data_IF_417910424286
#
_entry.id   IF_417910424286
#
_cell.length_a   1.000
_cell.length_b   1.000
_cell.length_c   1.000
_cell.angle_alpha   90.00
_cell.angle_beta   90.00
_cell.angle_gamma   90.00
#
_symmetry.space_group_name_H-M   'P 1'
#
loop_
_entity.id
_entity.type
_entity.pdbx_description
1 polymer ?
#
# COMPACT_ATOMS: atom_id res chain seq x y z
N UNK A 1 38.01 15.60 43.03
CA UNK A 1 36.84 16.04 42.40
C UNK A 1 36.11 14.94 41.40
N UNK A 2 35.16 14.07 42.05
CA UNK A 2 35.16 12.69 40.91
C UNK A 2 33.99 13.40 40.06
N UNK A 3 34.36 12.97 39.00
CA UNK A 3 33.56 12.95 37.72
C UNK A 3 31.85 12.36 37.96
N UNK A 4 31.09 13.29 37.94
CA UNK A 4 29.64 12.86 37.77
C UNK A 4 29.58 12.00 36.11
N UNK A 5 29.95 10.74 35.96
CA UNK A 5 29.21 10.23 34.73
C UNK A 5 27.84 10.07 34.58
N UNK A 6 27.53 11.25 33.74
CA UNK A 6 26.39 11.56 32.84
C UNK A 6 25.64 10.23 32.50
N UNK A 7 24.81 9.51 33.11
CA UNK A 7 24.13 8.39 32.39
C UNK A 7 22.76 9.02 31.08
N UNK A 8 23.74 8.71 30.10
CA UNK A 8 22.85 9.04 29.05
C UNK A 8 21.68 7.88 28.83
N UNK A 9 20.49 8.72 28.81
CA UNK A 9 19.15 8.58 28.85
C UNK A 9 19.36 6.99 27.73
N UNK A 10 18.97 5.98 28.66
CA UNK A 10 18.67 4.85 27.59
C UNK A 10 17.26 4.92 26.32
N UNK A 11 17.66 4.84 25.18
CA UNK A 11 16.65 5.19 24.43
C UNK A 11 15.61 3.91 24.28
N UNK A 12 14.43 4.17 24.81
CA UNK A 12 13.27 3.08 25.22
C UNK A 12 13.15 2.63 23.65
N UNK A 13 13.47 2.78 22.63
CA UNK A 13 13.57 2.64 20.76
C UNK A 13 14.59 1.65 20.61
N UNK A 14 15.30 1.52 21.31
CA UNK A 14 16.71 0.04 21.34
C UNK A 14 16.35 -1.55 21.40
N UNK A 15 16.19 -2.05 20.97
CA UNK A 15 16.00 -3.00 21.40
C UNK A 15 17.34 -3.62 22.19
N UNK A 16 16.95 -4.15 22.76
CA UNK A 16 17.78 -5.52 23.65
C UNK A 16 17.60 -6.59 22.74
N UNK A 17 18.43 -7.31 22.30
CA UNK A 17 18.22 -8.75 21.27
C UNK A 17 18.32 -9.60 22.19
N UNK A 18 16.96 -10.48 21.43
CA UNK A 18 16.67 -11.08 22.66
C UNK A 18 17.18 -12.30 21.14
N UNK A 19 18.47 -12.89 21.76
CA UNK A 19 19.07 -14.25 20.90
C UNK A 19 17.88 -15.03 20.55
N UNK A 20 17.44 -15.11 19.38
CA UNK A 20 16.38 -16.47 19.27
C UNK A 20 17.25 -18.15 19.91
N UNK A 21 16.83 -18.32 20.73
CA UNK A 21 16.75 -20.00 21.33
C UNK A 21 16.92 -20.61 20.05
N UNK A 22 17.95 -21.43 20.01
CA UNK A 22 18.15 -21.92 18.60
C UNK A 22 17.40 -23.52 18.27
N UNK A 23 16.41 -23.74 19.72
CA UNK A 23 15.78 -24.77 19.59
C UNK A 23 14.18 -24.33 18.90
N UNK A 24 14.21 -23.18 18.98
CA UNK A 24 13.08 -23.39 17.77
C UNK A 24 12.94 -23.70 16.14
N UNK A 25 14.52 -23.72 15.93
CA UNK A 25 14.39 -24.41 14.16
C UNK A 25 14.86 -25.43 14.51
N UNK A 26 14.14 -26.47 15.12
CA UNK A 26 13.95 -27.98 14.86
C UNK A 26 13.30 -27.98 13.35
N UNK A 27 13.98 -27.86 12.73
CA UNK A 27 13.73 -28.44 10.91
C UNK A 27 12.65 -28.39 10.43
N UNK A 28 11.60 -26.96 10.54
CA UNK A 28 10.72 -27.14 9.14
C UNK A 28 10.33 -27.62 8.60
N UNK A 29 9.95 -28.98 8.88
CA UNK A 29 9.59 -29.76 7.74
C UNK A 29 8.77 -29.09 6.44
N UNK A 30 9.73 -28.56 5.51
CA UNK A 30 9.11 -28.10 4.58
C UNK A 30 7.95 -28.49 3.56
N UNK A 31 7.53 -30.05 3.74
CA UNK A 31 6.61 -30.11 3.10
C UNK A 31 5.73 -30.80 3.64
N UNK A 32 5.12 -30.39 4.62
CA UNK A 32 3.66 -30.44 5.47
C UNK A 32 2.91 -29.12 4.85
N UNK A 33 2.03 -30.03 4.24
CA UNK A 33 1.15 -28.60 3.79
C UNK A 33 0.41 -27.88 5.06
N UNK A 34 0.14 -28.08 6.29
CA UNK A 34 -0.49 -27.97 7.73
C UNK A 34 0.81 -26.80 8.27
N UNK A 35 2.16 -26.81 7.81
CA UNK A 35 3.38 -26.22 8.58
C UNK A 35 3.02 -25.26 8.00
N UNK A 36 1.95 -23.99 8.71
CA UNK A 36 2.01 -22.66 8.77
C UNK A 36 3.26 -21.55 8.65
N UNK A 37 4.30 -22.33 9.64
CA UNK A 37 5.55 -21.70 9.71
C UNK A 37 6.65 -21.54 8.16
N UNK A 38 6.29 -23.21 7.98
CA UNK A 38 7.01 -23.57 6.74
C UNK A 38 6.68 -22.58 5.60
N UNK A 39 5.74 -22.57 5.30
CA UNK A 39 4.86 -21.72 4.41
C UNK A 39 5.28 -20.26 4.24
N UNK A 40 5.40 -19.74 5.53
CA UNK A 40 5.09 -18.25 5.94
C UNK A 40 7.11 -17.87 5.70
N UNK A 41 8.04 -19.00 5.94
CA UNK A 41 9.24 -19.06 5.82
C UNK A 41 9.57 -18.91 4.26
N UNK A 42 9.20 -20.04 3.58
CA UNK A 42 9.29 -20.33 1.99
C UNK A 42 8.85 -18.77 1.68
N UNK A 43 7.60 -18.69 1.77
CA UNK A 43 7.09 -17.45 0.97
C UNK A 43 8.11 -16.00 1.08
N UNK A 44 8.37 -15.62 2.07
CA UNK A 44 9.22 -14.52 2.28
C UNK A 44 10.25 -14.31 1.98
N UNK A 45 11.22 -15.20 2.58
CA UNK A 45 12.66 -15.47 2.12
C UNK A 45 12.68 -15.83 0.83
N UNK A 46 11.80 -16.61 0.05
CA UNK A 46 12.62 -17.62 -0.62
C UNK A 46 11.48 -16.74 -2.28
N UNK A 47 9.67 -16.52 -1.96
CA UNK A 47 9.36 -16.50 -3.05
C UNK A 47 8.47 -14.58 -3.24
N UNK A 48 9.20 -13.99 -2.20
CA UNK A 48 8.60 -12.31 -1.92
C UNK A 48 8.82 -11.82 -3.22
N UNK A 49 8.00 -11.17 -3.52
CA UNK A 49 7.95 -10.46 -4.90
C UNK A 49 8.61 -9.15 -4.65
N UNK A 50 9.55 -9.16 -3.90
CA UNK A 50 10.58 -8.14 -3.58
C UNK A 50 11.99 -8.23 -4.70
N UNK A 51 12.14 -8.14 -5.71
CA UNK A 51 13.18 -7.77 -6.65
C UNK A 51 14.26 -7.49 -6.01
N UNK A 52 15.26 -8.39 -5.92
CA UNK A 52 17.05 -8.01 -5.72
C UNK A 52 16.68 -8.39 -4.34
N UNK A 53 15.60 -8.46 -3.36
CA UNK A 53 15.50 -9.46 -2.33
C UNK A 53 15.29 -10.63 -1.80
N UNK A 54 13.89 -11.29 -2.84
CA UNK A 54 14.14 -12.53 -2.82
C UNK A 54 15.29 -13.03 -3.15
N UNK A 55 15.32 -14.61 -2.77
CA UNK A 55 16.59 -15.36 -3.37
C UNK A 55 16.45 -15.65 -5.12
N UNK A 56 15.12 -16.05 -5.27
CA UNK A 56 14.85 -15.86 -6.57
C UNK A 56 14.75 -14.82 -7.81
N UNK A 57 14.42 -13.68 -7.14
CA UNK A 57 14.41 -12.50 -7.38
C UNK A 57 12.95 -12.50 -8.31
N UNK A 58 11.78 -12.89 -8.02
CA UNK A 58 10.54 -12.64 -7.78
C UNK A 58 10.18 -11.06 -7.75
N UNK A 59 9.01 -11.05 -9.00
CA UNK A 59 8.48 -9.79 -8.95
C UNK A 59 6.82 -9.92 -8.89
N UNK A 60 6.48 -9.35 -8.41
CA UNK A 60 5.14 -9.02 -8.88
C UNK A 60 4.90 -9.71 -9.71
N UNK A 61 4.83 -9.14 -10.89
CA UNK A 61 4.70 -9.64 -12.36
C UNK A 61 4.79 -11.52 -12.74
N UNK A 62 5.38 -11.86 -11.57
CA UNK A 62 5.66 -13.55 -11.77
C UNK A 62 4.80 -14.22 -11.03
N UNK A 63 3.61 -13.03 -10.37
CA UNK A 63 2.05 -13.87 -9.93
C UNK A 63 0.83 -13.13 -10.75
N UNK A 64 1.57 -12.62 -11.74
CA UNK A 64 0.64 -12.03 -12.69
C UNK A 64 -0.15 -10.43 -12.39
N UNK A 65 0.63 -10.00 -11.30
CA UNK A 65 -0.19 -8.17 -11.12
C UNK A 65 0.08 -7.45 -12.10
N UNK A 66 -0.41 -6.41 -12.67
CA UNK A 66 -0.46 -5.37 -14.01
C UNK A 66 1.09 -4.46 -14.01
N UNK A 67 1.74 -4.49 -12.62
CA UNK A 67 2.56 -3.74 -12.39
C UNK A 67 3.44 -4.11 -10.96
N UNK A 68 5.11 -4.02 -11.67
CA UNK A 68 5.85 -4.83 -10.45
C UNK A 68 6.18 -4.08 -8.76
N UNK A 69 5.75 -2.51 -9.42
CA UNK A 69 5.31 -2.14 -8.30
C UNK A 69 3.95 -1.18 -8.21
N UNK A 70 3.01 -1.37 -7.11
CA UNK A 70 1.41 -1.65 -7.05
C UNK A 70 1.31 -0.19 -7.10
N UNK A 71 0.62 0.72 -7.39
CA UNK A 71 0.06 1.70 -6.84
C UNK A 71 0.02 2.09 -5.29
N UNK A 72 -0.09 2.91 -4.88
CA UNK A 72 -0.06 3.32 -3.04
C UNK A 72 -1.52 3.15 -3.04
N UNK A 73 -2.33 3.11 -3.81
CA UNK A 73 -3.96 2.98 -3.56
C UNK A 73 -4.85 1.76 -4.42
N UNK A 74 -3.54 0.69 -4.62
CA UNK A 74 -4.28 -0.34 -5.53
C UNK A 74 -4.78 -1.36 -5.06
N UNK A 75 -5.31 -2.49 -5.71
CA UNK A 75 -6.25 -3.21 -5.04
C UNK A 75 -5.40 -4.21 -4.28
N UNK A 76 -4.08 -4.82 -4.75
CA UNK A 76 -2.95 -5.65 -4.02
C UNK A 76 -2.99 -4.48 -2.68
N UNK A 77 -2.54 -2.93 -2.48
CA UNK A 77 -2.72 -2.45 -1.38
C UNK A 77 -3.78 -2.61 -0.29
N UNK A 78 -4.97 -2.23 -1.16
CA UNK A 78 -6.12 -2.30 0.04
C UNK A 78 -6.46 -3.46 0.34
N UNK A 79 -6.73 -4.66 -0.38
CA UNK A 79 -6.73 -5.98 0.08
C UNK A 79 -5.75 -6.67 1.18
N UNK A 80 -4.96 -5.95 1.10
CA UNK A 80 -4.18 -6.77 1.95
C UNK A 80 -4.40 -6.19 3.40
N UNK A 81 -4.41 -4.78 3.62
CA UNK A 81 -5.11 -4.25 4.35
C UNK A 81 -6.60 -4.54 5.17
N UNK A 82 -7.28 -5.14 4.12
CA UNK A 82 -8.52 -5.40 4.67
C UNK A 82 -8.65 -6.90 5.33
N UNK A 83 -7.42 -7.96 4.66
CA UNK A 83 -7.34 -9.32 5.01
C UNK A 83 -6.79 -9.60 6.56
N UNK A 84 -6.44 -7.94 6.64
CA UNK A 84 -5.54 -8.02 8.25
C UNK A 84 -5.91 -7.19 9.17
N UNK A 85 -7.17 -6.92 8.17
CA UNK A 85 -7.93 -5.93 9.27
C UNK A 85 -7.03 -4.75 10.29
N UNK A 86 -6.27 -3.94 9.03
CA UNK A 86 -5.38 -2.75 9.60
C UNK A 86 -5.96 -1.65 9.00
N UNK A 87 -6.01 -0.29 10.03
CA UNK A 87 -6.76 0.98 9.97
C UNK A 87 -5.67 1.82 10.05
N UNK A 88 -5.68 2.87 9.25
CA UNK A 88 -4.93 3.60 9.59
C UNK A 88 -5.24 4.40 10.73
N UNK A 89 -3.94 4.96 11.62
CA UNK A 89 -4.13 5.60 12.83
C UNK A 89 -4.50 4.82 13.90
N UNK A 90 -5.35 3.62 13.91
CA UNK A 90 -5.20 2.70 14.87
C UNK A 90 -4.68 1.61 15.04
N UNK A 91 -4.46 0.53 13.97
CA UNK A 91 -3.89 -0.45 13.60
C UNK A 91 -2.56 -0.32 12.64
N UNK A 92 -2.49 0.45 11.76
CA UNK A 92 -1.26 0.63 11.04
C UNK A 92 -1.01 2.48 11.63
N UNK A 93 0.51 2.47 11.48
CA UNK A 93 1.12 3.52 11.59
C UNK A 93 2.33 3.12 10.45
N UNK A 94 2.27 4.41 9.52
CA UNK A 94 3.24 4.80 8.34
C UNK A 94 3.88 5.79 9.48
N UNK A 95 5.40 6.24 8.81
CA UNK A 95 6.05 6.65 8.57
C UNK A 95 7.17 7.26 7.40
N UNK A 96 7.57 8.23 6.79
CA UNK A 96 8.23 8.65 5.61
C UNK A 96 9.60 8.79 6.17
N UNK A 97 10.00 9.52 6.93
CA UNK A 97 11.11 9.79 7.88
C UNK A 97 10.99 9.00 8.73
N UNK A 98 12.71 9.14 9.34
CA UNK A 98 12.88 7.71 10.71
C UNK A 98 13.02 8.68 11.80
N UNK A 99 12.78 10.29 11.80
CA UNK A 99 12.55 11.09 13.09
C UNK A 99 11.42 10.49 13.45
N UNK A 100 10.24 10.73 12.72
CA UNK A 100 8.99 10.08 13.04
C UNK A 100 8.38 8.82 13.57
N UNK A 101 9.67 7.76 13.54
CA UNK A 101 9.48 6.77 13.55
C UNK A 101 8.92 6.63 15.53
N UNK A 102 9.92 7.22 16.61
CA UNK A 102 9.69 7.42 17.59
C UNK A 102 8.19 7.66 18.45
N UNK A 103 7.62 8.56 17.31
CA UNK A 103 6.19 9.00 17.70
C UNK A 103 5.39 8.06 16.99
N UNK A 104 5.26 7.21 16.21
CA UNK A 104 4.68 6.15 15.34
C UNK A 104 4.70 5.02 16.48
N UNK A 105 5.97 4.63 17.04
CA UNK A 105 5.54 3.52 18.28
C UNK A 105 5.29 3.99 19.05
N UNK A 106 5.16 5.33 20.10
CA UNK A 106 4.18 5.85 21.20
C UNK A 106 3.01 5.61 20.47
N UNK A 107 2.00 6.23 19.84
CA UNK A 107 1.06 6.49 19.20
C UNK A 107 0.42 5.02 19.09
N UNK A 108 1.38 3.57 18.85
CA UNK A 108 0.96 2.23 18.16
C UNK A 108 0.60 1.46 19.55
N UNK A 109 0.83 2.25 20.72
CA UNK A 109 1.64 1.17 21.91
C UNK A 109 2.21 0.07 21.50
N UNK A 110 3.70 0.02 20.80
CA UNK A 110 4.49 -0.49 20.78
C UNK A 110 5.97 -0.64 21.11
N UNK A 111 5.80 -0.36 22.48
CA UNK A 111 7.09 -0.03 23.61
C UNK A 111 7.94 -1.74 22.83
N UNK A 112 9.29 -1.28 23.44
CA UNK A 112 10.17 -2.45 23.63
C UNK A 112 9.62 -4.61 23.73
N UNK A 113 8.94 -4.35 24.14
CA UNK A 113 8.40 -5.17 24.61
C UNK A 113 6.83 -5.66 24.38
N UNK A 114 6.69 -4.95 22.89
CA UNK A 114 5.65 -5.17 22.31
C UNK A 114 4.97 -6.29 21.74
N UNK A 115 5.88 -7.34 22.06
CA UNK A 115 5.62 -8.95 21.62
C UNK A 115 4.48 -9.40 22.96
N UNK A 116 4.66 -8.89 23.83
CA UNK A 116 3.77 -9.00 25.12
C UNK A 116 2.47 -8.06 25.58
N UNK A 117 2.67 -7.05 25.13
CA UNK A 117 1.33 -6.42 25.19
C UNK A 117 0.56 -6.51 24.12
N UNK A 118 0.99 -6.63 22.54
CA UNK A 118 -0.34 -6.77 21.71
C UNK A 118 -1.11 -7.66 21.40
N UNK A 119 -2.30 -7.73 21.51
CA UNK A 119 -2.90 -8.88 20.73
C UNK A 119 -3.90 -8.68 19.67
N UNK A 120 -3.22 -7.75 18.97
CA UNK A 120 -4.45 -8.30 17.78
C UNK A 120 -3.29 -7.67 16.53
N UNK A 121 -3.52 -7.70 15.80
CA UNK A 121 -2.38 -7.34 14.02
C UNK A 121 -2.22 -5.39 14.47
N UNK A 122 -1.08 -5.30 14.65
CA UNK A 122 -0.75 -4.20 14.74
C UNK A 122 0.38 -3.87 13.30
N UNK A 123 0.98 -2.67 12.81
CA UNK A 123 1.81 -2.41 12.11
C UNK A 123 2.43 -1.16 12.43
N UNK A 124 3.74 -1.16 12.58
CA UNK A 124 4.30 0.37 12.52
C UNK A 124 5.31 0.65 11.71
N UNK A 125 5.30 0.88 10.92
CA UNK A 125 6.51 1.01 9.66
C UNK A 125 6.95 2.13 8.74
N UNK A 126 8.49 2.32 8.71
CA UNK A 126 8.59 3.52 7.88
C UNK A 126 8.75 2.73 6.42
N UNK A 127 8.01 3.42 5.72
CA UNK A 127 7.49 3.48 4.04
C UNK A 127 8.87 4.52 3.42
N UNK A 128 9.44 4.00 2.59
CA UNK A 128 10.20 4.84 1.72
C UNK A 128 9.34 5.03 0.37
N UNK A 129 9.35 4.15 -0.41
CA UNK A 129 8.65 3.88 -1.70
C UNK A 129 7.16 3.67 -1.63
N UNK A 130 6.91 2.45 -1.74
CA UNK A 130 5.42 1.27 -1.44
C UNK A 130 5.50 0.87 -0.60
N UNK A 131 4.15 0.42 0.06
CA UNK A 131 3.70 0.05 1.12
C UNK A 131 4.08 -1.71 1.02
N UNK A 132 3.60 -2.14 -0.46
CA UNK A 132 3.65 -3.50 -0.09
C UNK A 132 4.50 -4.27 -0.38
N UNK A 133 5.64 -3.42 -1.06
CA UNK A 133 6.92 -3.98 -1.19
C UNK A 133 7.97 -3.73 0.09
N UNK A 134 7.84 -2.42 0.81
CA UNK A 134 8.29 -2.24 1.94
C UNK A 134 7.97 -2.92 2.85
N UNK A 135 6.78 -3.36 3.66
CA UNK A 135 6.07 -4.18 4.18
C UNK A 135 6.79 -5.61 4.10
N UNK A 136 6.93 -6.16 2.88
CA UNK A 136 7.21 -7.37 2.57
C UNK A 136 8.89 -7.55 2.71
N UNK A 137 9.44 -6.54 2.63
CA UNK A 137 10.74 -6.55 2.67
C UNK A 137 10.99 -6.39 4.06
N UNK A 138 10.50 -5.65 4.89
CA UNK A 138 10.47 -5.68 6.28
C UNK A 138 10.18 -7.17 7.21
N UNK A 139 9.54 -7.79 6.78
CA UNK A 139 9.17 -9.23 7.34
C UNK A 139 10.34 -10.13 6.64
N UNK A 140 10.68 -10.11 5.27
CA UNK A 140 11.83 -10.85 4.77
C UNK A 140 13.17 -10.44 5.78
N UNK A 141 13.30 -8.99 5.98
CA UNK A 141 14.30 -9.14 6.42
C UNK A 141 14.49 -9.31 7.98
N UNK A 142 13.35 -9.33 8.55
CA UNK A 142 13.13 -10.04 9.84
C UNK A 142 13.17 -11.09 10.32
N UNK A 143 12.75 -11.77 9.02
CA UNK A 143 12.79 -13.64 8.82
C UNK A 143 13.98 -13.78 9.02
N UNK A 144 14.83 -12.79 7.88
CA UNK A 144 16.18 -13.46 7.45
C UNK A 144 17.54 -12.94 8.61
N UNK A 145 17.20 -11.96 9.16
CA UNK A 145 18.14 -11.61 10.79
C UNK A 145 17.48 -12.67 11.96
N UNK A 146 16.50 -13.38 12.46
CA UNK A 146 16.05 -13.78 12.96
C UNK A 146 15.57 -12.56 14.36
N UNK A 147 15.24 -11.71 13.49
CA UNK A 147 14.32 -10.73 14.42
C UNK A 147 12.97 -11.00 14.76
N UNK A 148 12.49 -12.14 14.81
CA UNK A 148 11.15 -12.08 15.12
C UNK A 148 11.12 -13.40 16.43
N UNK A 149 9.95 -13.18 16.92
CA UNK A 149 9.34 -13.81 18.03
C UNK A 149 7.95 -14.69 17.65
N UNK A 150 7.62 -15.76 17.54
CA UNK A 150 6.46 -16.55 17.90
C UNK A 150 5.83 -16.03 19.42
N UNK A 151 4.29 -15.82 19.29
CA UNK A 151 3.48 -15.48 20.63
C UNK A 151 2.28 -16.32 20.19
N UNK A 152 2.00 -17.17 21.46
CA UNK A 152 0.64 -17.85 21.41
C UNK A 152 -0.33 -16.40 22.80
N UNK A 153 -1.44 -16.06 22.11
CA UNK A 153 -2.20 -15.98 23.02
C UNK A 153 -3.64 -15.89 22.59
N UNK A 154 -4.21 -16.58 23.87
CA UNK A 154 -5.53 -16.87 23.90
C UNK A 154 -5.76 -18.03 22.75
N UNK A 155 -5.07 -18.86 22.28
CA UNK A 155 -4.91 -20.17 21.22
C UNK A 155 -4.95 -19.63 20.10
N UNK A 156 -4.24 -18.07 19.59
CA UNK A 156 -3.92 -17.63 18.61
C UNK A 156 -2.14 -17.47 18.35
N UNK A 157 -1.81 -18.36 17.46
CA UNK A 157 -0.82 -17.56 16.71
C UNK A 157 -0.12 -16.65 16.04
N UNK A 158 0.75 -15.40 16.68
CA UNK A 158 0.98 -14.41 16.14
C UNK A 158 2.35 -14.36 16.10
N UNK A 159 3.27 -13.62 15.21
CA UNK A 159 4.85 -13.05 14.79
C UNK A 159 4.53 -11.96 15.03
N UNK A 160 6.00 -11.70 16.23
CA UNK A 160 6.18 -10.66 16.28
C UNK A 160 7.49 -9.96 15.70
N UNK A 161 7.59 -9.14 14.61
CA UNK A 161 8.61 -8.93 13.61
C UNK A 161 9.29 -7.97 14.13
N UNK A 162 10.54 -6.99 14.47
CA UNK A 162 11.19 -6.34 14.47
C UNK A 162 12.04 -5.75 13.45
N UNK A 163 12.31 -5.01 12.55
CA UNK A 163 13.63 -4.52 11.69
C UNK A 163 13.97 -3.10 11.95
N UNK A 164 14.85 -2.89 11.52
CA UNK A 164 16.04 -1.59 11.46
C UNK A 164 17.37 -1.89 11.10
N UNK A 165 18.19 -0.69 11.32
CA UNK A 165 19.48 -0.66 10.49
C UNK A 165 20.50 -0.46 11.91
N UNK A 166 22.04 -1.07 11.44
CA UNK A 166 22.94 -0.69 12.61
C UNK A 166 23.24 0.94 12.77
N UNK A 167 23.05 1.05 13.89
CA UNK A 167 23.22 2.95 14.32
C UNK A 167 24.71 3.17 13.54
N UNK A 168 24.76 4.58 13.11
CA UNK A 168 25.88 5.18 12.46
C UNK A 168 27.12 4.88 13.47
N UNK A 169 26.32 5.59 15.08
CA UNK A 169 27.40 6.08 15.63
C UNK A 169 27.58 4.96 17.13
N UNK A 170 27.66 3.70 16.44
CA UNK A 170 27.99 2.65 17.72
C UNK A 170 28.71 1.49 17.50
N UNK A 171 29.77 2.01 17.91
CA UNK A 171 31.13 0.90 17.89
C UNK A 171 31.06 0.11 18.95
N UNK A 172 30.53 -1.04 18.55
CA UNK A 172 29.52 -2.13 19.18
C UNK A 172 28.30 -2.87 19.20
N UNK A 173 28.88 -4.15 19.20
CA UNK A 173 27.17 -5.07 18.55
C UNK A 173 26.03 -5.02 18.83
N UNK A 174 25.40 -4.10 19.97
CA UNK A 174 24.26 -4.65 20.65
C UNK A 174 23.74 -3.20 20.52
N UNK A 175 23.60 -2.12 19.20
CA UNK A 175 22.92 -0.96 18.83
C UNK A 175 22.38 -1.02 17.37
N UNK A 176 21.37 -1.26 17.51
CA UNK A 176 20.39 -1.27 16.88
C UNK A 176 19.31 -0.25 16.71
N UNK A 177 19.22 0.23 15.75
CA UNK A 177 17.95 1.49 15.13
C UNK A 177 16.43 0.82 14.76
N UNK A 178 15.72 0.69 15.37
CA UNK A 178 14.30 0.24 15.10
C UNK A 178 13.85 1.22 13.89
N UNK A 179 13.21 0.53 12.80
CA UNK A 179 12.31 1.38 11.88
C UNK A 179 11.24 0.70 11.90
N UNK A 180 10.59 -0.99 12.37
CA UNK A 180 9.45 -1.17 11.87
C UNK A 180 9.17 -2.22 12.73
N UNK A 181 7.94 -2.02 13.43
CA UNK A 181 7.38 -3.40 14.70
C UNK A 181 6.13 -3.63 13.74
N UNK A 182 6.06 -5.34 13.77
CA UNK A 182 4.99 -5.87 13.33
C UNK A 182 4.61 -6.90 14.31
N UNK A 183 3.51 -6.81 14.44
CA UNK A 183 2.49 -7.91 15.26
C UNK A 183 1.02 -8.45 14.51
N UNK A 184 1.50 -9.67 13.79
CA UNK A 184 0.83 -10.40 12.91
C UNK A 184 0.02 -11.59 13.34
N UNK A 185 -1.14 -12.35 13.17
CA UNK A 185 -1.62 -13.52 13.16
C UNK A 185 -0.59 -14.28 12.11
N UNK A 186 -0.17 -14.90 12.65
CA UNK A 186 0.03 -16.34 11.58
C UNK A 186 -0.76 -16.66 10.41
N UNK A 187 -2.14 -16.55 10.55
CA UNK A 187 -3.15 -16.69 9.77
C UNK A 187 -2.98 -15.87 8.93
N UNK A 188 -3.07 -14.35 9.16
CA UNK A 188 -3.21 -13.18 8.29
C UNK A 188 -1.74 -13.27 7.29
N UNK A 189 -0.58 -13.50 7.66
CA UNK A 189 0.31 -14.11 6.74
C UNK A 189 -0.19 -14.85 5.17
N UNK A 190 -0.80 -16.54 6.22
CA UNK A 190 -1.20 -17.03 4.76
C UNK A 190 -1.92 -16.77 3.87
N UNK A 191 -3.05 -15.42 4.93
CA UNK A 191 -4.25 -14.92 3.85
C UNK A 191 -3.73 -13.72 2.68
N UNK A 192 -2.46 -13.19 3.33
CA UNK A 192 -1.40 -12.31 2.62
C UNK A 192 -0.78 -12.72 1.41
N UNK A 193 -0.18 -14.51 1.83
CA UNK A 193 0.17 -15.26 0.67
C UNK A 193 -0.68 -15.34 -0.32
N UNK A 194 -1.79 -16.13 -0.02
CA UNK A 194 -2.82 -16.53 -0.91
C UNK A 194 -3.67 -15.77 -1.74
N UNK A 195 -3.49 -14.04 -1.56
CA UNK A 195 -3.86 -12.51 -2.11
C UNK A 195 -2.62 -12.68 -3.01
N UNK A 196 -1.12 -12.52 -2.99
CA UNK A 196 -0.39 -11.92 -3.56
C UNK A 196 -0.54 -13.36 -5.17
N UNK A 197 -0.44 -14.32 -5.02
CA UNK A 197 -0.56 -15.71 -5.04
C UNK A 197 -1.62 -15.76 -6.59
N UNK A 198 -3.30 -15.51 -5.95
CA UNK A 198 -4.15 -15.64 -6.61
C UNK A 198 -5.31 -14.56 -6.44
N UNK A 199 -5.50 -13.38 -6.49
CA UNK A 199 -6.00 -12.45 -6.90
C UNK A 199 -5.82 -11.47 -7.99
N UNK A 200 -4.83 -11.46 -8.45
CA UNK A 200 -3.96 -10.51 -9.40
C UNK A 200 -5.24 -10.60 -10.66
N UNK A 201 -5.74 -11.82 -10.93
CA UNK A 201 -7.21 -11.45 -11.60
C UNK A 201 -7.90 -10.29 -11.21
N UNK A 202 -8.43 -10.24 -10.35
CA UNK A 202 -9.54 -9.18 -9.70
C UNK A 202 -9.01 -7.72 -9.87
N UNK A 203 -7.42 -7.78 -9.87
CA UNK A 203 -6.94 -6.18 -10.35
C UNK A 203 -7.59 -6.24 -11.75
N UNK A 204 -7.05 -6.93 -12.67
CA UNK A 204 -7.34 -6.57 -14.24
C UNK A 204 -8.88 -6.18 -14.68
N UNK A 205 -10.03 -7.29 -13.50
CA UNK A 205 -11.34 -7.17 -13.73
C UNK A 205 -11.91 -5.68 -13.15
N UNK A 206 -11.14 -5.18 -12.54
CA UNK A 206 -11.51 -3.77 -11.33
C UNK A 206 -10.80 -2.84 -12.41
N UNK A 207 -10.19 -3.19 -12.72
CA UNK A 207 -9.05 -1.55 -13.60
C UNK A 207 -10.29 -1.38 -14.79
N UNK A 208 -10.70 -2.52 -15.71
CA UNK A 208 -11.60 -2.88 -16.66
C UNK A 208 -13.05 -2.31 -16.46
N UNK A 209 -13.54 -2.67 -15.22
CA UNK A 209 -14.45 -1.96 -14.55
C UNK A 209 -14.67 -0.61 -14.68
N UNK A 210 -13.76 0.07 -13.99
CA UNK A 210 -13.48 1.26 -13.54
C UNK A 210 -13.30 2.31 -15.01
N UNK A 211 -12.57 1.63 -16.06
CA UNK A 211 -12.50 2.20 -17.32
C UNK A 211 -13.82 2.37 -18.29
N UNK A 212 -14.38 1.13 -17.91
CA UNK A 212 -15.13 0.83 -18.68
C UNK A 212 -16.54 2.39 -17.73
N UNK A 213 -16.98 2.39 -16.43
CA UNK A 213 -17.56 3.22 -15.76
C UNK A 213 -17.01 4.84 -16.41
N UNK A 214 -15.32 5.33 -16.42
CA UNK A 214 -15.38 6.29 -16.64
C UNK A 214 -15.74 6.57 -17.94
N UNK A 215 -15.79 5.54 -19.21
CA UNK A 215 -15.75 5.97 -20.27
C UNK A 215 -17.93 5.87 -20.35
N UNK A 216 -18.39 5.36 -20.00
CA UNK A 216 -20.10 5.95 -19.79
C UNK A 216 -20.28 7.15 -19.21
N UNK A 217 -19.38 7.63 -18.06
CA UNK A 217 -19.74 9.00 -17.60
C UNK A 217 -19.10 9.88 -18.62
N UNK A 218 -18.20 10.05 -18.73
CA UNK A 218 -17.79 10.36 -19.99
C UNK A 218 -18.47 11.03 -21.68
N UNK A 219 -18.94 9.54 -21.94
CA UNK A 219 -19.94 9.45 -22.92
C UNK A 219 -21.64 10.67 -22.00
N UNK A 220 -22.44 10.28 -21.58
CA UNK A 220 -23.28 10.57 -20.57
C UNK A 220 -22.97 12.44 -20.32
N UNK A 221 -21.66 12.65 -20.44
CA UNK A 221 -21.51 14.26 -20.17
C UNK A 221 -21.07 14.75 -21.81
N UNK A 222 -20.67 13.79 -22.61
CA UNK A 222 -20.83 14.54 -23.88
C UNK A 222 -22.05 15.00 -24.56
N UNK A 223 -23.07 13.66 -24.19
CA UNK A 223 -24.67 13.87 -24.89
C UNK A 223 -25.36 14.96 -24.28
N UNK A 224 -25.09 15.20 -23.00
CA UNK A 224 -25.72 16.28 -22.29
C UNK A 224 -25.26 17.92 -23.04
N UNK A 225 -23.42 17.86 -23.34
CA UNK A 225 -22.96 18.78 -23.82
C UNK A 225 -23.77 19.19 -24.87
N UNK A 226 -23.61 18.17 -25.90
CA UNK A 226 -24.85 18.19 -27.51
C UNK A 226 -25.88 18.44 -27.41
N UNK A 227 -26.75 17.94 -25.90
CA UNK A 227 -28.29 18.42 -25.94
C UNK A 227 -28.43 19.95 -25.43
N UNK A 228 -27.20 20.78 -24.51
CA UNK A 228 -27.66 22.00 -24.43
C UNK A 228 -27.12 22.51 -25.11
N UNK A 229 -26.30 22.82 -26.74
CA UNK A 229 -25.99 23.11 -27.54
C UNK A 229 -27.21 23.24 -28.36
N UNK A 230 -27.63 21.94 -28.93
CA UNK A 230 -29.15 21.76 -29.47
C UNK A 230 -29.67 22.51 -29.15
N UNK A 231 -30.34 22.73 -27.89
CA UNK A 231 -31.29 23.69 -27.20
C UNK A 231 -31.29 25.14 -27.23
N UNK A 232 -29.78 25.12 -27.85
CA UNK A 232 -29.34 26.96 -27.80
C UNK A 232 -29.62 27.60 -25.84
N UNK A 233 -29.65 26.77 -24.99
CA UNK A 233 -29.94 27.22 -23.88
C UNK A 233 -29.01 27.70 -23.06
N UNK A 234 -27.28 27.86 -23.36
CA UNK A 234 -26.39 27.99 -23.10
C UNK A 234 -25.83 29.55 -23.43
N UNK A 235 -25.96 30.31 -23.60
CA UNK A 235 -24.93 31.50 -24.20
C UNK A 235 -23.73 31.40 -23.39
N UNK A 236 -22.84 30.86 -23.26
CA UNK A 236 -21.45 30.82 -22.91
C UNK A 236 -20.44 29.83 -22.52
N UNK A 237 -19.31 29.91 -22.60
CA UNK A 237 -18.61 28.17 -22.10
C UNK A 237 -18.76 27.88 -20.83
N UNK A 238 -18.62 29.22 -20.07
CA UNK A 238 -18.97 28.88 -18.25
C UNK A 238 -20.07 28.48 -18.06
N UNK A 239 -21.18 28.62 -18.36
CA UNK A 239 -22.63 28.81 -18.10
C UNK A 239 -22.76 26.91 -18.99
N UNK A 240 -22.32 26.87 -19.95
CA UNK A 240 -22.23 25.00 -20.33
C UNK A 240 -21.36 24.17 -19.41
N UNK A 241 -20.34 24.74 -18.83
CA UNK A 241 -19.85 24.16 -18.01
C UNK A 241 -20.17 23.62 -16.58
N UNK A 242 -21.07 24.63 -15.86
CA UNK A 242 -21.33 24.80 -14.74
C UNK A 242 -22.81 23.66 -14.73
N UNK A 243 -23.43 23.74 -15.91
CA UNK A 243 -24.32 22.81 -16.52
C UNK A 243 -24.52 21.57 -16.90
N UNK A 244 -23.30 20.94 -17.00
CA UNK A 244 -22.73 19.93 -17.72
C UNK A 244 -22.22 18.97 -16.54
N UNK A 245 -21.64 20.59 -15.32
CA UNK A 245 -21.10 19.78 -14.14
C UNK A 245 -19.22 19.36 -14.83
N UNK A 246 -18.57 20.24 -15.21
CA UNK A 246 -17.38 20.10 -16.34
C UNK A 246 -16.45 21.17 -15.27
N UNK A 247 -15.21 20.68 -15.35
CA UNK A 247 -14.19 21.57 -15.19
C UNK A 247 -14.04 22.30 -16.49
N UNK A 248 -13.46 23.16 -16.38
CA UNK A 248 -13.05 24.23 -17.83
C UNK A 248 -11.86 23.20 -18.80
N UNK A 249 -11.14 22.71 -17.99
CA UNK A 249 -10.41 21.56 -18.88
C UNK A 249 -10.99 20.68 -19.31
N UNK A 250 -12.05 19.94 -18.55
CA UNK A 250 -12.29 18.70 -19.08
C UNK A 250 -13.75 19.23 -20.63
N UNK A 251 -14.15 20.26 -20.33
CA UNK A 251 -14.93 20.65 -20.98
C UNK A 251 -14.14 21.06 -22.84
N UNK A 252 -13.11 21.65 -22.41
CA UNK A 252 -12.28 22.21 -23.30
C UNK A 252 -11.87 20.83 -24.15
N UNK A 253 -11.17 20.21 -23.46
CA UNK A 253 -10.97 18.96 -24.28
C UNK A 253 -12.13 18.38 -24.73
N UNK A 254 -13.31 18.54 -24.12
CA UNK A 254 -14.83 17.86 -24.86
C UNK A 254 -14.90 18.67 -26.05
N UNK A 255 -14.86 19.78 -25.88
CA UNK A 255 -15.67 20.52 -26.90
C UNK A 255 -14.46 20.37 -28.40
N UNK A 256 -13.24 20.19 -27.94
CA UNK A 256 -12.24 19.89 -28.71
C UNK A 256 -12.32 18.63 -29.67
N UNK A 257 -12.73 17.89 -29.01
CA UNK A 257 -13.41 16.40 -29.56
C UNK A 257 -14.47 16.63 -30.42
N UNK A 258 -15.69 17.03 -30.04
CA UNK A 258 -17.18 16.89 -30.60
C UNK A 258 -16.28 18.21 -31.64
N UNK A 259 -15.89 19.11 -31.71
CA UNK A 259 -15.51 19.84 -32.79
C UNK A 259 -14.52 19.02 -33.92
N UNK A 260 -13.65 18.16 -33.73
CA UNK A 260 -13.00 17.46 -34.35
C UNK A 260 -13.20 16.49 -35.63
N UNK A 261 -14.82 16.09 -34.89
CA UNK A 261 -15.42 15.13 -34.81
C UNK A 261 -16.66 16.00 -36.20
N UNK A 262 -16.48 17.01 -36.40
CA UNK A 262 -16.95 17.76 -36.88
C UNK A 262 -18.82 17.79 -36.41
N UNK A 263 -19.19 17.49 -35.26
CA UNK A 263 -20.27 17.42 -34.71
C UNK A 263 -20.98 19.08 -34.25
N UNK A 264 -19.88 19.97 -33.92
CA UNK A 264 -20.39 20.92 -33.06
C UNK A 264 -19.46 21.72 -33.99
N UNK A 265 -19.55 23.26 -34.57
CA UNK A 265 -18.95 24.41 -34.91
C UNK A 265 -19.07 25.69 -34.03
N UNK A 266 -18.05 26.89 -33.73
CA UNK A 266 -18.13 28.17 -32.85
C UNK A 266 -18.54 28.65 -33.85
N UNK A 267 -19.93 29.48 -33.66
CA UNK A 267 -20.35 30.34 -34.50
C UNK A 267 -19.59 31.98 -34.06
N UNK A 268 -19.25 32.32 -34.74
CA UNK A 268 -18.34 34.01 -34.30
C UNK A 268 -19.46 34.99 -34.23
N UNK A 269 -20.26 34.98 -35.31
CA UNK A 269 -21.28 35.76 -35.57
C UNK A 269 -22.22 35.95 -34.13
N UNK A 270 -22.71 34.77 -33.98
CA UNK A 270 -23.40 34.42 -32.63
C UNK A 270 -22.93 34.34 -31.61
N UNK A 271 -21.07 34.55 -31.50
CA UNK A 271 -20.23 34.24 -30.06
C UNK A 271 -21.05 32.87 -29.41
N UNK A 272 -21.08 31.63 -30.38
CA UNK A 272 -21.87 29.97 -29.33
C UNK A 272 -21.76 29.23 -30.01
N UNK A 273 -21.42 28.30 -29.53
CA UNK A 273 -21.16 26.77 -29.93
C UNK A 273 -22.82 26.09 -31.03
N UNK A 274 -22.37 25.85 -32.11
CA UNK A 274 -23.98 24.96 -32.77
C UNK A 274 -23.49 23.94 -33.85
N UNK A 275 -24.66 23.47 -33.59
CA UNK A 275 -24.33 21.61 -33.93
C UNK A 275 -24.16 21.97 -35.66
N UNK A 276 -23.58 21.07 -36.59
CA UNK A 276 -22.92 21.22 -37.55
C UNK A 276 -23.99 20.90 -38.12
N UNK A 277 -24.76 21.08 -39.21
CA UNK A 277 -26.03 20.53 -40.08
C UNK A 277 -26.22 18.72 -40.74
N UNK A 278 -25.09 18.34 -40.30
CA UNK A 278 -24.79 16.41 -40.25
C UNK A 278 -24.87 15.87 -38.97
N UNK A 279 -25.37 16.39 -38.12
CA UNK A 279 -25.18 15.89 -36.60
C UNK A 279 -26.67 16.26 -36.35
N UNK A 280 -28.33 14.92 -37.16
CA UNK A 280 -29.30 15.06 -36.37
C UNK A 280 -29.22 13.53 -36.02
N UNK A 281 -29.43 13.40 -34.50
CA UNK A 281 -29.54 12.11 -33.96
C UNK A 281 -29.98 10.93 -34.07
#
# INVERSE_FOLDING_TARGET
>A
MAEKKRHKPVDKTKIEYVEPKPSWIKAVKVNDPNDVMGSIIQFFLVESPCKGVSSRGISLLDYGWADSVPPKSGYLHRRLLEVANLCDGSTLFTATRKEEMKNRFVDADMPGNFASTCTSNRVVALINSNFVLDLFRIIRNSLAYCRFQLVEKNGVDFIAFENGMPGKDLIGADSFEVSSRLFLKCSTLIDWIAVVKSEAVYEAEEIARKKETSEREWENKRQLVLSRISSGSCSNKDELGKDCELSKRNLDKLLGELKAQGLIAYSRSNRKWELTGDANP
#
